data_IF_528695366052
#
_entry.id   IF_528695366052
#
_cell.length_a   1.000
_cell.length_b   1.000
_cell.length_c   1.000
_cell.angle_alpha   90.00
_cell.angle_beta   90.00
_cell.angle_gamma   90.00
#
_symmetry.space_group_name_H-M   'P 1'
#
loop_
_entity.id
_entity.type
_entity.pdbx_description
1 polymer ?
#
# COMPACT_ATOMS: atom_id res chain seq x y z
N UNK A 1 -2.85 -3.14 -0.94
CA UNK A 1 -2.72 -3.79 0.71
C UNK A 1 -2.15 -4.94 0.47
N UNK A 2 -2.32 -5.77 -0.10
CA UNK A 2 -1.79 -7.51 0.31
C UNK A 2 -0.46 -7.42 0.25
N UNK A 3 0.24 -6.80 -0.77
CA UNK A 3 1.90 -6.58 -1.08
C UNK A 3 2.60 -5.87 0.05
N UNK A 4 1.59 -4.69 0.40
CA UNK A 4 2.34 -3.90 2.06
C UNK A 4 2.66 -4.81 3.26
N UNK A 5 0.59 -5.92 2.98
CA UNK A 5 0.58 -6.42 4.29
C UNK A 5 2.10 -7.52 4.04
N UNK A 6 2.54 -8.12 3.12
CA UNK A 6 3.54 -9.11 3.15
C UNK A 6 5.04 -8.46 3.40
N UNK A 7 5.19 -6.81 3.43
CA UNK A 7 6.48 -6.62 4.17
C UNK A 7 6.26 -6.28 5.26
N UNK A 8 4.88 -7.00 5.86
CA UNK A 8 5.50 -6.33 7.53
C UNK A 8 5.50 -7.81 8.17
N UNK A 9 5.85 -7.65 9.43
CA UNK A 9 6.11 -8.93 10.53
C UNK A 9 5.24 -9.02 12.11
N UNK A 10 5.28 -10.17 12.17
CA UNK A 10 4.71 -10.55 13.49
C UNK A 10 3.37 -10.01 13.96
N UNK A 11 3.40 -9.20 14.69
CA UNK A 11 2.04 -8.78 15.44
C UNK A 11 1.06 -7.63 14.17
N UNK A 12 1.93 -7.04 13.43
CA UNK A 12 1.59 -6.02 12.34
C UNK A 12 1.07 -7.05 11.00
N UNK A 13 1.80 -8.06 11.14
CA UNK A 13 1.61 -8.86 9.66
C UNK A 13 0.07 -9.42 10.12
N UNK A 14 -0.43 -10.00 11.32
CA UNK A 14 -1.54 -10.54 11.77
C UNK A 14 -2.17 -10.04 11.81
N UNK A 15 -2.55 -8.40 12.39
CA UNK A 15 -3.24 -7.76 12.73
C UNK A 15 -4.00 -7.25 10.83
N UNK A 16 -2.94 -7.09 9.91
CA UNK A 16 -3.38 -6.04 8.80
C UNK A 16 -3.90 -7.52 7.57
N UNK A 17 -3.51 -8.77 7.94
CA UNK A 17 -3.68 -9.98 7.21
C UNK A 17 -5.43 -9.88 6.92
N UNK A 18 -5.73 -9.94 8.51
CA UNK A 18 -7.17 -10.08 9.25
C UNK A 18 -8.15 -8.88 8.45
N UNK A 19 -7.66 -7.42 8.65
CA UNK A 19 -8.03 -6.26 8.13
C UNK A 19 -8.44 -6.40 6.98
N UNK A 20 -7.69 -6.94 5.96
CA UNK A 20 -7.60 -7.23 4.21
C UNK A 20 -8.90 -8.10 3.65
N UNK A 21 -9.49 -8.91 4.33
CA UNK A 21 -10.39 -10.16 4.11
C UNK A 21 -12.00 -9.57 4.08
N UNK A 22 -12.77 -9.50 3.13
CA UNK A 22 -14.22 -9.70 2.94
C UNK A 22 -14.39 -7.86 3.12
N UNK A 23 -15.70 -7.96 2.93
CA UNK A 23 -16.23 -7.12 2.84
C UNK A 23 -16.09 -5.50 3.68
N UNK A 24 -15.73 -4.49 3.03
CA UNK A 24 -14.99 -3.32 3.87
C UNK A 24 -13.69 -3.67 3.70
N UNK A 25 -12.74 -4.55 3.41
CA UNK A 25 -11.35 -4.31 3.76
C UNK A 25 -10.62 -3.08 3.70
N UNK A 26 -10.56 -2.74 2.85
CA UNK A 26 -10.09 -1.33 2.91
C UNK A 26 -10.04 -0.40 3.97
N UNK A 27 -11.59 -0.17 4.02
CA UNK A 27 -11.68 0.63 5.65
C UNK A 27 -11.26 0.32 6.70
N UNK A 28 -10.74 -1.25 7.20
CA UNK A 28 -10.61 -1.55 8.17
C UNK A 28 -8.87 -1.52 7.93
N UNK A 29 -8.63 -2.02 7.21
CA UNK A 29 -6.67 -1.54 6.36
C UNK A 29 -6.50 -0.05 6.87
N UNK A 30 -6.91 0.56 6.73
CA UNK A 30 -6.57 2.33 7.15
C UNK A 30 -7.01 2.20 8.00
N UNK A 31 -7.80 2.14 8.95
CA UNK A 31 -8.13 2.14 10.50
C UNK A 31 -7.38 1.75 11.32
N UNK A 32 -6.95 0.27 10.92
CA UNK A 32 -5.90 -0.80 11.19
C UNK A 32 -4.51 -0.11 11.64
N UNK A 33 -3.85 0.31 9.73
CA UNK A 33 -2.97 1.01 9.78
C UNK A 33 -2.55 2.67 10.77
N UNK A 34 -3.83 3.50 10.84
CA UNK A 34 -3.50 4.49 11.63
C UNK A 34 -3.77 3.78 13.49
N UNK A 35 -4.52 2.80 13.84
CA UNK A 35 -4.29 2.47 15.22
C UNK A 35 -3.23 1.74 15.55
N UNK A 36 -2.32 1.72 14.78
CA UNK A 36 -0.73 1.17 14.71
C UNK A 36 0.38 2.06 14.27
N UNK A 37 0.15 3.60 14.22
CA UNK A 37 0.55 4.64 14.04
C UNK A 37 1.45 4.34 12.84
N UNK A 38 1.20 3.28 11.88
CA UNK A 38 2.09 3.05 10.65
C UNK A 38 1.66 3.76 9.37
N UNK A 39 0.89 4.68 9.53
CA UNK A 39 0.49 5.29 8.24
C UNK A 39 0.68 5.64 7.13
N UNK A 40 2.18 6.52 7.88
CA UNK A 40 4.02 6.97 7.04
C UNK A 40 4.00 5.82 6.30
N UNK A 41 4.51 4.74 6.76
CA UNK A 41 5.18 3.33 5.95
C UNK A 41 4.27 2.59 4.94
N UNK A 42 2.80 3.25 5.20
CA UNK A 42 1.67 3.13 3.89
C UNK A 42 1.47 4.02 3.07
N UNK A 43 1.92 5.19 3.30
CA UNK A 43 2.06 6.05 2.61
C UNK A 43 3.02 5.81 1.61
N UNK A 44 4.41 5.94 2.16
CA UNK A 44 5.73 5.57 1.65
C UNK A 44 5.70 4.63 0.74
N UNK A 45 4.57 3.46 0.85
CA UNK A 45 4.73 1.83 0.21
C UNK A 45 3.90 2.67 -0.93
N UNK A 46 3.18 3.08 -0.97
CA UNK A 46 1.36 3.44 -1.58
C UNK A 46 2.34 4.12 -2.91
N UNK A 47 2.74 5.51 -2.44
CA UNK A 47 3.43 6.60 -3.52
C UNK A 47 4.96 6.05 -4.68
N UNK A 48 5.62 4.75 -3.73
CA UNK A 48 6.24 4.23 -4.42
C UNK A 48 6.03 3.47 -5.61
N UNK A 49 5.04 2.70 -5.16
CA UNK A 49 3.74 1.63 -5.66
C UNK A 49 3.36 2.69 -6.93
N UNK A 50 2.89 3.70 -7.12
CA UNK A 50 1.83 4.76 -7.48
C UNK A 50 3.15 5.13 -9.13
N UNK A 51 4.06 5.62 -8.22
CA UNK A 51 5.25 5.95 -9.26
C UNK A 51 5.99 5.03 -9.82
N UNK A 52 5.81 3.48 -9.63
CA UNK A 52 5.88 2.53 -10.39
C UNK A 52 5.10 2.47 -11.79
N UNK A 53 3.63 2.54 -11.36
CA UNK A 53 2.82 2.84 -12.03
C UNK A 53 3.02 3.73 -13.28
N UNK A 54 2.93 4.56 -12.60
CA UNK A 54 3.10 5.62 -13.39
C UNK A 54 4.06 6.05 -14.36
N UNK A 55 5.11 5.56 -13.99
CA UNK A 55 6.77 5.17 -14.49
C UNK A 55 6.61 4.45 -15.72
N UNK A 56 5.67 3.13 -15.79
CA UNK A 56 5.71 2.16 -16.61
C UNK A 56 4.53 2.52 -17.90
N UNK A 57 3.24 3.14 -17.07
CA UNK A 57 2.57 3.79 -18.29
C UNK A 57 2.63 4.53 -19.19
N UNK A 58 3.87 5.55 -18.78
CA UNK A 58 4.52 6.77 -19.62
C UNK A 58 6.03 5.65 -20.36
N UNK A 59 6.13 4.81 -20.13
CA UNK A 59 6.99 4.12 -20.88
C UNK A 59 6.66 3.80 -22.33
N UNK A 60 5.15 2.95 -21.72
CA UNK A 60 4.40 2.36 -22.76
C UNK A 60 3.54 3.11 -23.61
N UNK A 61 3.82 4.75 -23.39
CA UNK A 61 3.18 4.97 -24.26
C UNK A 61 4.11 6.75 -24.48
N UNK A 62 5.46 6.20 -24.63
CA UNK A 62 6.42 7.21 -24.61
C UNK A 62 6.30 8.12 -24.75
N UNK A 63 5.65 8.30 -23.23
CA UNK A 63 5.70 9.79 -22.37
C UNK A 63 6.87 9.95 -22.04
N UNK A 64 7.68 10.81 -21.99
CA UNK A 64 8.66 11.53 -21.44
C UNK A 64 7.82 12.05 -19.74
N UNK A 65 8.83 11.81 -18.50
CA UNK A 65 8.58 12.63 -17.30
C UNK A 65 9.48 12.93 -16.89
N UNK A 66 9.24 13.71 -15.86
CA UNK A 66 10.28 14.38 -14.80
C UNK A 66 9.78 13.88 -13.29
N UNK A 67 11.01 13.67 -12.82
CA UNK A 67 10.31 13.26 -10.80
C UNK A 67 10.58 14.60 -10.00
#
# INVERSE_FOLDING_TARGET
>A
MEAFVKTQSGALYKKLTHAIQGRGAFRRFKDTVYDLGIDQKWYDYQAKAYKRIATRWCEANDIEYEE
#
